data_IF_071823573380
#
_entry.id   IF_071823573380
#
_cell.length_a   1.000
_cell.length_b   1.000
_cell.length_c   1.000
_cell.angle_alpha   90.00
_cell.angle_beta   90.00
_cell.angle_gamma   90.00
#
_symmetry.space_group_name_H-M   'P 1'
#
loop_
_entity.id
_entity.type
_entity.pdbx_description
1 polymer ?
#
# COMPACT_ATOMS: atom_id res chain seq x y z
N UNK A 1 -56.69 -1.62 22.35
CA UNK A 1 -55.68 -1.24 21.16
C UNK A 1 -54.29 -1.76 21.39
N UNK A 2 -53.87 -2.62 20.89
CA UNK A 2 -52.07 -3.05 20.98
C UNK A 2 -51.34 -2.69 19.95
N UNK A 3 -50.24 -1.34 20.15
CA UNK A 3 -49.26 -1.32 18.97
C UNK A 3 -48.53 -2.19 19.15
N UNK A 4 -48.11 -2.91 18.17
CA UNK A 4 -47.16 -3.88 17.57
C UNK A 4 -45.94 -2.94 17.35
N UNK A 5 -44.91 -2.74 18.16
CA UNK A 5 -43.49 -2.39 17.49
C UNK A 5 -43.21 -2.85 16.39
N UNK A 6 -43.29 -2.77 15.32
CA UNK A 6 -41.99 -3.34 14.46
C UNK A 6 -40.22 -3.31 14.46
N UNK A 7 -40.01 -4.60 15.62
CA UNK A 7 -38.54 -4.33 15.45
C UNK A 7 -37.93 -4.16 13.75
N UNK A 8 -37.06 -3.06 13.71
CA UNK A 8 -36.50 -3.29 12.57
C UNK A 8 -35.16 -4.40 12.88
N UNK A 9 -35.45 -5.60 12.12
CA UNK A 9 -34.47 -6.59 12.10
C UNK A 9 -33.05 -5.70 11.66
N UNK A 10 -31.90 -5.59 11.96
CA UNK A 10 -30.43 -5.11 11.86
C UNK A 10 -30.38 -5.73 10.67
N UNK A 11 -30.05 -5.44 9.66
CA UNK A 11 -28.97 -6.35 8.50
C UNK A 11 -27.61 -6.69 9.40
N UNK A 12 -27.78 -7.79 9.42
CA UNK A 12 -26.36 -8.06 9.83
C UNK A 12 -25.13 -7.86 8.75
N UNK A 13 -24.23 -6.78 8.75
CA UNK A 13 -22.75 -6.90 7.77
C UNK A 13 -23.08 -8.03 7.44
N UNK A 14 -22.82 -7.90 6.44
CA UNK A 14 -22.06 -9.75 5.28
C UNK A 14 -20.95 -9.98 6.13
N UNK A 15 -20.95 -11.01 6.67
CA UNK A 15 -19.78 -11.71 7.28
C UNK A 15 -18.37 -12.12 6.10
N UNK A 16 -17.70 -10.53 5.74
CA UNK A 16 -16.68 -10.07 5.42
C UNK A 16 -15.80 -10.46 5.92
N UNK A 17 -14.55 -11.90 5.77
CA UNK A 17 -13.42 -11.91 6.84
C UNK A 17 -12.72 -10.46 6.58
N UNK A 18 -11.94 -10.29 7.90
CA UNK A 18 -11.12 -9.53 8.48
C UNK A 18 -9.80 -9.12 7.18
N UNK A 19 -10.04 -7.83 6.58
CA UNK A 19 -8.62 -7.43 5.62
C UNK A 19 -7.78 -6.80 6.81
N UNK A 20 -6.59 -7.08 7.44
CA UNK A 20 -5.89 -6.49 8.58
C UNK A 20 -5.05 -4.97 8.05
N UNK A 21 -4.50 -5.09 6.74
CA UNK A 21 -3.25 -4.44 6.28
C UNK A 21 -3.04 -4.93 5.13
N UNK A 22 -1.83 -4.10 4.59
CA UNK A 22 -0.86 -4.49 3.54
C UNK A 22 -0.17 -5.64 3.86
N UNK A 23 -0.13 -6.38 3.18
CA UNK A 23 0.85 -7.50 3.29
C UNK A 23 2.16 -7.36 2.90
N UNK A 24 2.16 -7.17 1.44
CA UNK A 24 3.33 -6.65 0.40
C UNK A 24 3.05 -5.63 -0.79
N UNK A 25 4.02 -5.08 -1.69
CA UNK A 25 3.44 -4.44 -2.65
C UNK A 25 4.85 -5.44 -3.75
N UNK A 26 4.40 -5.57 -5.07
CA UNK A 26 5.65 -5.96 -5.58
C UNK A 26 5.75 -5.32 -7.28
N UNK A 27 6.94 -4.81 -7.46
CA UNK A 27 7.09 -3.99 -8.74
C UNK A 27 7.80 -4.86 -9.38
N UNK A 28 8.13 -4.12 -10.83
CA UNK A 28 8.94 -4.88 -11.98
C UNK A 28 9.91 -4.11 -12.02
N UNK A 29 11.04 -4.23 -12.11
CA UNK A 29 12.81 -3.20 -12.82
C UNK A 29 13.34 -3.54 -13.75
N UNK A 30 13.85 -2.97 -14.39
CA UNK A 30 14.87 -2.40 -15.41
C UNK A 30 16.83 -2.53 -14.22
N UNK A 31 16.47 -2.47 -13.26
CA UNK A 31 17.66 -1.96 -12.65
C UNK A 31 17.88 -2.54 -11.12
N UNK A 32 17.92 -3.80 -11.04
CA UNK A 32 18.16 -4.90 -9.87
C UNK A 32 19.21 -4.14 -9.35
N UNK A 33 20.27 -3.77 -9.36
CA UNK A 33 21.34 -3.31 -8.79
C UNK A 33 21.35 -2.02 -8.10
N UNK A 34 20.14 -1.10 -8.46
CA UNK A 34 20.07 -0.02 -8.53
C UNK A 34 18.64 0.36 -7.36
N UNK A 35 17.84 -0.81 -7.75
CA UNK A 35 17.11 -1.47 -6.63
C UNK A 35 17.62 -1.95 -5.16
N UNK A 36 18.74 -2.73 -5.38
CA UNK A 36 19.48 -3.09 -4.37
C UNK A 36 20.39 -2.01 -3.75
N UNK A 37 20.65 -0.99 -4.14
CA UNK A 37 21.67 -0.24 -3.77
C UNK A 37 20.44 0.84 -2.77
N UNK A 38 19.16 1.48 -3.32
CA UNK A 38 18.64 2.19 -2.60
C UNK A 38 17.44 1.62 -1.34
N UNK A 39 17.09 0.30 -1.66
CA UNK A 39 16.46 -0.30 -0.24
C UNK A 39 17.62 -1.11 0.34
N UNK A 40 18.35 -1.86 0.17
CA UNK A 40 19.63 -2.37 0.96
C UNK A 40 20.66 -1.62 1.50
N UNK A 41 21.67 -0.50 0.48
CA UNK A 41 22.81 0.87 1.13
C UNK A 41 22.04 1.51 1.64
N UNK A 42 21.07 1.96 1.03
CA UNK A 42 20.37 3.31 1.36
C UNK A 42 19.37 3.24 2.57
N UNK A 43 18.62 2.63 2.57
CA UNK A 43 17.39 2.47 3.35
C UNK A 43 17.77 1.09 4.76
N UNK A 44 18.72 0.65 4.46
CA UNK A 44 19.58 -0.47 5.64
C UNK A 44 18.07 -1.58 5.50
N UNK A 45 17.53 -2.22 4.49
CA UNK A 45 16.57 -2.92 4.61
C UNK A 45 16.70 -4.33 4.11
N UNK A 46 16.85 -5.39 5.07
CA UNK A 46 17.53 -6.81 4.78
C UNK A 46 16.94 -7.10 3.76
N UNK A 47 17.55 -8.07 2.73
CA UNK A 47 17.15 -9.34 2.02
C UNK A 47 16.32 -10.28 1.99
N UNK A 48 15.58 -10.74 1.76
CA UNK A 48 14.49 -11.54 2.09
C UNK A 48 14.54 -12.72 1.11
N UNK A 49 14.83 -14.32 1.40
CA UNK A 49 14.28 -15.27 0.45
C UNK A 49 12.88 -14.71 -1.10
N UNK A 50 13.40 -14.54 -2.35
CA UNK A 50 11.59 -14.55 -3.46
C UNK A 50 10.85 -15.69 -2.79
N UNK A 51 9.87 -15.88 -2.89
CA UNK A 51 9.09 -16.79 -2.86
C UNK A 51 8.06 -17.41 -4.63
N UNK A 52 8.15 -16.04 -5.14
CA UNK A 52 7.29 -15.89 -6.27
C UNK A 52 8.53 -16.39 -7.41
N UNK A 53 7.80 -17.20 -8.68
CA UNK A 53 8.33 -17.24 -9.65
C UNK A 53 8.73 -16.24 -10.58
N UNK A 54 9.85 -15.84 -10.53
CA UNK A 54 10.44 -14.61 -11.76
C UNK A 54 10.50 -13.67 -10.50
N UNK A 55 10.33 -13.76 -8.99
CA UNK A 55 10.65 -12.64 -8.60
C UNK A 55 12.09 -12.54 -8.33
N UNK A 56 12.69 -11.37 -7.85
CA UNK A 56 14.24 -11.66 -8.13
C UNK A 56 14.91 -11.16 -7.21
N UNK A 57 14.44 -10.19 -6.02
CA UNK A 57 14.61 -9.59 -5.04
C UNK A 57 13.15 -9.34 -4.17
N UNK A 58 13.86 -9.18 -2.71
CA UNK A 58 12.53 -8.71 -1.51
C UNK A 58 13.35 -8.14 -0.73
N UNK A 59 12.86 -7.10 -0.21
CA UNK A 59 13.31 -6.39 0.94
C UNK A 59 12.15 -6.86 2.19
N UNK A 60 12.42 -7.04 3.58
CA UNK A 60 11.66 -6.86 4.38
C UNK A 60 11.75 -5.65 4.86
N UNK A 61 10.25 -4.91 5.30
CA UNK A 61 9.69 -3.76 6.07
C UNK A 61 9.03 -4.54 7.40
N UNK A 62 10.28 -4.82 8.56
CA UNK A 62 8.97 -5.44 9.58
C UNK A 62 8.33 -6.76 9.23
N UNK A 63 7.21 -7.19 9.54
CA UNK A 63 6.66 -8.10 8.89
C UNK A 63 6.16 -8.05 7.18
N UNK A 64 6.32 -6.78 7.24
CA UNK A 64 5.73 -6.49 5.12
C UNK A 64 6.85 -7.03 4.95
N UNK A 65 6.51 -6.73 3.70
CA UNK A 65 7.81 -6.74 2.42
C UNK A 65 7.90 -5.85 0.80
N UNK A 66 8.61 -5.69 0.08
CA UNK A 66 8.42 -5.20 -0.86
C UNK A 66 9.38 -6.11 -1.79
N UNK A 67 8.50 -6.82 -3.37
CA UNK A 67 9.19 -7.36 -4.12
C UNK A 67 9.50 -6.55 -5.32
N UNK A 68 10.64 -7.21 -5.85
CA UNK A 68 10.91 -6.83 -7.57
C UNK A 68 10.97 -8.38 -8.49
N UNK A 69 10.49 -7.99 -9.36
CA UNK A 69 10.37 -8.99 -10.71
C UNK A 69 11.60 -8.04 -11.42
N UNK A 70 12.23 -9.03 -12.51
CA UNK A 70 12.28 -8.59 -13.95
C UNK A 70 11.41 -7.78 -14.76
N UNK A 71 11.33 -6.86 -15.00
CA UNK A 71 10.49 -6.11 -15.99
C UNK A 71 10.27 -6.99 -17.38
N UNK A 72 8.60 -7.67 -17.43
CA UNK A 72 8.62 -8.38 -18.61
C UNK A 72 8.56 -7.42 -19.98
N UNK A 73 8.07 -6.19 -19.87
CA UNK A 73 8.71 -5.37 -21.20
C UNK A 73 9.28 -3.90 -20.18
N UNK A 74 10.15 -4.00 -20.87
CA UNK A 74 11.20 -2.73 -20.43
C UNK A 74 11.03 -1.66 -20.74
N UNK A 75 10.22 -1.48 -22.03
CA UNK A 75 9.70 0.03 -22.04
C UNK A 75 8.37 0.63 -21.19
N UNK A 76 7.68 -0.54 -20.64
CA UNK A 76 6.04 -0.41 -20.24
C UNK A 76 6.34 0.68 -18.66
N UNK A 77 5.74 1.72 -18.59
CA UNK A 77 5.66 3.08 -18.52
C UNK A 77 5.38 2.33 -16.48
N UNK A 78 4.05 1.49 -16.25
CA UNK A 78 3.92 0.72 -15.06
C UNK A 78 4.63 -0.12 -14.33
N UNK A 79 4.94 0.36 -13.29
CA UNK A 79 5.85 -1.10 -12.54
C UNK A 79 5.29 -1.75 -11.85
N UNK A 80 4.28 -1.10 -11.12
CA UNK A 80 3.45 -1.96 -10.40
C UNK A 80 3.16 -3.40 -10.90
N UNK A 81 3.25 -4.25 -9.95
CA UNK A 81 3.03 -5.50 -10.46
C UNK A 81 1.39 -6.03 -9.84
N UNK A 82 1.79 -5.62 -8.39
CA UNK A 82 0.66 -6.45 -7.32
C UNK A 82 0.84 -5.48 -6.24
N UNK A 83 -0.73 -5.38 -5.78
CA UNK A 83 -0.64 -4.90 -4.39
C UNK A 83 -0.95 -6.50 -3.14
N UNK A 84 -1.10 -7.07 -2.19
CA UNK A 84 -1.23 -7.42 -1.00
C UNK A 84 -1.51 -7.11 -0.04
N UNK A 85 -3.06 -7.54 0.48
CA UNK A 85 -3.71 -7.33 1.68
C UNK A 85 -4.07 -8.56 2.32
N UNK A 86 -3.34 -8.54 3.75
CA UNK A 86 -3.68 -9.59 4.46
C UNK A 86 -4.71 -9.78 4.90
N UNK A 87 -5.10 -11.16 5.23
CA UNK A 87 -6.64 -11.42 5.42
C UNK A 87 -6.26 -12.66 6.90
N UNK A 88 -6.84 -12.99 7.66
CA UNK A 88 -6.82 -14.13 8.52
C UNK A 88 -7.57 -15.13 8.41
N UNK A 89 -8.66 -15.56 7.25
CA UNK A 89 -9.14 -16.25 6.73
C UNK A 89 -9.71 -16.24 4.93
N UNK A 90 -8.26 -17.00 4.56
CA UNK A 90 -8.12 -16.76 2.29
C UNK A 90 -9.50 -17.23 2.30
N UNK A 91 -9.77 -18.72 2.90
CA UNK A 91 -10.55 -19.33 2.40
C UNK A 91 -12.55 -18.91 2.01
N UNK A 92 -12.43 -18.26 3.38
CA UNK A 92 -13.45 -17.49 3.38
C UNK A 92 -13.65 -16.12 2.81
N UNK A 93 -12.80 -15.62 2.40
CA UNK A 93 -12.54 -14.13 1.69
C UNK A 93 -12.53 -14.45 0.43
N UNK A 94 -12.25 -15.68 -0.25
CA UNK A 94 -12.70 -16.44 -1.28
C UNK A 94 -14.20 -16.52 -2.08
N UNK A 95 -14.48 -17.29 -1.43
CA UNK A 95 -16.14 -17.58 -1.37
C UNK A 95 -16.74 -16.39 -1.20
N UNK A 96 -16.50 -15.28 -0.63
CA UNK A 96 -17.04 -14.02 0.09
C UNK A 96 -17.44 -13.21 -0.91
N UNK A 97 -15.67 -12.90 -1.72
CA UNK A 97 -15.89 -12.29 -3.33
C UNK A 97 -16.49 -13.07 -4.32
N UNK A 98 -16.16 -14.26 -4.65
CA UNK A 98 -17.04 -15.10 -5.21
C UNK A 98 -18.57 -14.79 -4.73
N UNK A 99 -18.87 -14.53 -4.44
CA UNK A 99 -20.65 -14.45 -3.85
C UNK A 99 -20.93 -12.99 -4.09
N UNK A 100 -19.91 -12.14 -3.78
CA UNK A 100 -20.35 -10.74 -4.57
C UNK A 100 -20.15 -10.30 -5.75
N UNK A 101 -19.88 -11.72 -6.70
CA UNK A 101 -19.56 -11.15 -7.90
C UNK A 101 -18.18 -10.78 -8.52
N UNK A 102 -17.33 -10.76 -7.72
CA UNK A 102 -15.72 -10.69 -8.08
C UNK A 102 -15.00 -12.16 -8.68
N UNK A 103 -14.49 -12.01 -9.97
CA UNK A 103 -13.96 -13.18 -10.39
C UNK A 103 -12.74 -13.69 -9.76
N UNK A 104 -12.79 -15.07 -9.54
CA UNK A 104 -11.94 -15.30 -8.25
C UNK A 104 -11.10 -16.55 -8.97
N UNK A 105 -9.80 -16.66 -8.52
CA UNK A 105 -8.97 -17.95 -9.44
C UNK A 105 -9.67 -19.40 -8.87
N UNK A 106 -9.93 -20.31 -9.53
CA UNK A 106 -10.22 -22.16 -9.23
C UNK A 106 -9.38 -22.28 -7.64
N UNK A 107 -8.38 -22.27 -7.70
CA UNK A 107 -7.08 -22.10 -6.95
C UNK A 107 -7.00 -21.15 -5.74
N UNK A 108 -6.38 -21.65 -4.38
CA UNK A 108 -5.86 -20.56 -3.52
C UNK A 108 -4.69 -21.24 -3.88
N UNK A 109 -3.33 -20.65 -4.32
CA UNK A 109 -1.78 -21.00 -4.42
C UNK A 109 -1.23 -21.08 -2.83
N UNK A 110 -0.73 -21.99 -2.85
CA UNK A 110 0.36 -22.18 -1.29
C UNK A 110 1.87 -21.82 -1.99
N UNK A 111 2.66 -21.39 -0.53
CA UNK A 111 3.74 -21.20 -0.67
C UNK A 111 4.60 -21.88 -0.16
N UNK A 112 6.00 -21.85 -0.36
CA UNK A 112 6.98 -22.45 0.75
C UNK A 112 7.07 -22.85 1.91
N UNK A 113 6.56 -21.03 1.92
CA UNK A 113 6.73 -20.20 3.58
C UNK A 113 5.69 -21.03 4.37
N UNK A 114 4.31 -21.82 3.68
CA UNK A 114 3.34 -22.15 4.21
C UNK A 114 2.24 -20.77 4.04
N UNK A 115 2.48 -19.97 4.15
CA UNK A 115 1.65 -18.71 3.38
C UNK A 115 0.81 -19.42 2.26
N UNK A 116 -0.76 -18.60 2.25
CA UNK A 116 -1.75 -18.87 0.92
C UNK A 116 -2.17 -17.52 0.17
N UNK A 117 -2.52 -17.34 -0.62
CA UNK A 117 -2.83 -16.23 -1.09
C UNK A 117 -3.68 -16.89 -2.85
N UNK A 118 -3.81 -15.65 -3.22
CA UNK A 118 -4.88 -15.65 -5.01
C UNK A 118 -5.01 -14.24 -5.24
N UNK A 119 -5.35 -13.92 -6.18
CA UNK A 119 -5.20 -12.67 -6.99
C UNK A 119 -6.24 -13.13 -7.52
N UNK A 120 -7.23 -10.99 -7.60
CA UNK A 120 -8.23 -10.92 -8.41
C UNK A 120 -7.67 -9.43 -9.13
N UNK A 121 -8.80 -9.03 -9.94
CA UNK A 121 -8.31 -7.87 -10.63
C UNK A 121 -9.26 -6.62 -9.90
N UNK A 122 -8.87 -5.76 -9.80
CA UNK A 122 -10.01 -4.49 -9.64
C UNK A 122 -11.03 -4.32 -10.89
N UNK A 123 -11.11 -3.15 -10.68
CA UNK A 123 -12.32 -2.58 -11.71
C UNK A 123 -11.32 -1.63 -13.12
N UNK A 124 -10.25 -1.21 -12.23
CA UNK A 124 -9.03 -0.28 -13.00
C UNK A 124 -8.39 -1.61 -13.84
N UNK A 125 -8.20 -2.80 -13.59
CA UNK A 125 -7.34 -3.74 -13.89
C UNK A 125 -5.73 -4.17 -13.05
N UNK A 126 -5.59 -3.65 -11.96
CA UNK A 126 -4.66 -3.73 -10.94
C UNK A 126 -4.65 -5.19 -10.56
N UNK A 127 -3.72 -5.66 -10.38
CA UNK A 127 -3.35 -7.23 -9.43
C UNK A 127 -3.60 -6.95 -8.03
N UNK A 128 -4.89 -7.51 -7.13
CA UNK A 128 -5.17 -7.35 -5.98
C UNK A 128 -4.63 -9.10 -5.41
N UNK A 129 -4.18 -8.69 -4.58
CA UNK A 129 -3.52 -10.03 -3.79
C UNK A 129 -4.26 -10.15 -2.43
N UNK A 130 -4.57 -11.04 -1.57
CA UNK A 130 -5.22 -11.46 -0.83
C UNK A 130 -4.18 -12.52 -0.23
N UNK A 131 -2.90 -12.80 1.08
CA UNK A 131 -2.75 -13.61 1.59
C UNK A 131 -2.96 -13.83 3.15
N UNK A 132 -3.01 -14.74 3.09
CA UNK A 132 -2.89 -15.42 4.84
C UNK A 132 -1.64 -16.35 5.01
N UNK A 133 -0.78 -15.23 6.32
CA UNK A 133 0.59 -15.46 6.34
C UNK A 133 0.80 -16.97 7.15
N UNK A 134 1.89 -17.30 7.00
CA UNK A 134 2.19 -18.55 7.72
C UNK A 134 2.53 -17.69 9.44
N UNK A 135 2.65 -17.96 9.88
CA UNK A 135 2.96 -17.73 11.84
C UNK A 135 4.10 -17.51 11.89
N UNK A 136 4.99 -17.46 11.00
CA UNK A 136 6.25 -16.90 11.24
C UNK A 136 6.78 -15.34 11.04
N UNK A 137 7.41 -14.84 12.29
CA UNK A 137 7.83 -13.71 12.28
C UNK A 137 9.27 -13.68 11.56
N UNK A 138 9.37 -13.07 10.45
CA UNK A 138 10.87 -12.51 10.01
C UNK A 138 11.18 -11.34 11.60
N UNK A 139 13.03 -11.25 11.82
CA UNK A 139 13.31 -10.17 12.83
C UNK A 139 13.50 -8.80 11.99
N UNK A 140 13.29 -8.07 12.15
CA UNK A 140 12.87 -6.78 11.84
C UNK A 140 14.51 -6.65 11.72
N UNK A 141 15.18 -5.37 10.63
CA UNK A 141 16.90 -5.39 10.96
C UNK A 141 16.80 -3.76 11.89
N UNK A 142 17.73 -4.00 12.65
CA UNK A 142 18.00 -2.64 13.22
C UNK A 142 18.38 -1.51 12.59
N UNK A 143 19.33 -1.82 11.44
CA UNK A 143 20.06 -0.43 10.32
C UNK A 143 18.46 -0.15 9.42
N UNK A 144 17.37 -0.98 9.60
CA UNK A 144 16.26 0.07 8.65
C UNK A 144 15.83 1.13 8.98
N UNK A 145 15.71 1.70 8.21
CA UNK A 145 15.10 3.46 8.39
C UNK A 145 13.90 3.24 8.84
N UNK A 146 12.94 2.52 7.98
CA UNK A 146 11.62 2.01 8.45
C UNK A 146 11.15 0.46 8.65
N UNK A 147 10.05 0.15 9.35
CA UNK A 147 10.08 -1.37 9.54
C UNK A 147 8.37 -1.64 9.34
N UNK A 148 7.55 -0.61 8.84
CA UNK A 148 6.46 -0.34 8.45
C UNK A 148 5.95 0.12 7.40
N UNK A 149 5.20 -0.22 6.03
CA UNK A 149 5.16 -0.29 4.94
C UNK A 149 3.21 0.37 5.78
N UNK A 150 2.84 1.34 5.25
CA UNK A 150 1.63 2.16 6.06
C UNK A 150 0.17 2.40 4.48
N UNK A 151 1.61 2.34 3.52
CA UNK A 151 0.23 3.02 2.81
C UNK A 151 1.07 2.59 0.72
N UNK A 152 0.27 2.66 0.31
CA UNK A 152 0.84 2.34 -1.20
C UNK A 152 -0.23 3.07 -1.63
N UNK A 153 -0.20 3.53 -2.88
CA UNK A 153 -0.83 4.36 -3.73
C UNK A 153 -1.40 3.53 -5.32
N UNK A 154 -1.66 4.35 -6.19
CA UNK A 154 -2.17 4.14 -7.50
C UNK A 154 -3.00 5.06 -8.19
N UNK A 155 -2.80 5.29 -9.62
CA UNK A 155 -3.86 5.65 -10.61
C UNK A 155 -4.96 5.10 -10.24
N UNK A 156 -6.15 6.21 -9.81
CA UNK A 156 -7.52 5.97 -10.18
C UNK A 156 -8.11 6.86 -11.57
N UNK A 157 -8.94 6.08 -11.98
CA UNK A 157 -9.43 6.93 -13.12
C UNK A 157 -10.98 7.21 -13.07
N UNK A 158 -11.38 6.02 -12.70
CA UNK A 158 -12.80 6.13 -11.97
C UNK A 158 -13.45 5.93 -11.25
N UNK A 159 -13.11 6.85 -9.85
CA UNK A 159 -13.51 6.40 -8.48
C UNK A 159 -14.90 5.61 -7.45
N UNK A 160 -15.77 6.01 -8.83
CA UNK A 160 -16.85 5.27 -8.25
C UNK A 160 -16.69 3.77 -9.02
N UNK A 161 -16.18 3.10 -9.77
CA UNK A 161 -16.17 2.23 -9.69
C UNK A 161 -15.12 1.31 -8.88
N UNK A 162 -14.23 2.23 -8.25
CA UNK A 162 -13.16 1.97 -7.18
C UNK A 162 -13.75 1.67 -6.07
N UNK A 163 -14.40 2.88 -5.27
CA UNK A 163 -15.36 3.06 -4.28
C UNK A 163 -15.73 1.41 -4.22
N UNK A 164 -17.22 0.83 -5.45
CA UNK A 164 -17.62 0.34 -5.53
C UNK A 164 -16.95 -1.54 -4.91
N UNK A 165 -16.05 -1.77 -5.58
CA UNK A 165 -15.24 -2.31 -5.10
C UNK A 165 -14.44 -2.34 -3.61
N UNK A 166 -13.74 -1.46 -3.42
CA UNK A 166 -12.56 -1.46 -1.89
C UNK A 166 -13.69 -1.10 -1.03
N UNK A 167 -14.71 -0.15 -1.25
CA UNK A 167 -15.50 0.19 0.02
C UNK A 167 -16.64 -0.38 0.19
N UNK A 168 -17.57 -1.10 -0.94
CA UNK A 168 -18.96 -1.31 -1.12
C UNK A 168 -18.46 -2.94 -0.80
N UNK A 169 -17.28 -3.83 -1.10
CA UNK A 169 -17.40 -4.99 -1.28
C UNK A 169 -16.07 -4.86 -0.22
N UNK A 170 -15.05 -4.72 -0.41
CA UNK A 170 -14.07 -5.04 1.11
C UNK A 170 -14.08 -4.18 2.10
N UNK A 171 -14.58 -3.30 2.16
CA UNK A 171 -15.36 -2.11 3.25
C UNK A 171 -14.43 -1.52 3.60
N UNK A 172 -13.34 -0.99 2.64
CA UNK A 172 -12.40 -0.07 3.19
C UNK A 172 -13.38 1.47 2.79
N UNK A 173 -13.15 2.35 4.03
CA UNK A 173 -13.22 3.60 4.76
C UNK A 173 -12.50 4.56 3.94
N UNK A 174 -12.93 5.71 4.01
CA UNK A 174 -11.98 6.92 4.04
C UNK A 174 -11.10 7.48 5.34
N UNK A 175 -10.02 7.30 5.08
CA UNK A 175 -9.33 7.41 6.42
C UNK A 175 -8.51 9.43 6.46
N UNK A 176 -8.50 10.06 5.16
CA UNK A 176 -8.41 11.13 4.59
C UNK A 176 -8.33 11.28 3.33
N UNK A 177 -8.68 12.56 2.94
CA UNK A 177 -8.64 13.54 1.49
C UNK A 177 -8.43 14.75 1.10
N UNK A 178 -7.84 14.87 0.54
CA UNK A 178 -7.25 16.56 -0.02
C UNK A 178 -6.54 16.35 -1.68
N UNK A 179 -6.13 17.66 -1.91
CA UNK A 179 -6.37 18.17 -3.32
C UNK A 179 -5.06 19.11 -2.84
N UNK A 180 -4.34 19.64 -3.95
CA UNK A 180 -3.33 20.36 -4.63
C UNK A 180 -4.22 21.83 -4.38
N UNK A 181 -5.49 22.06 -4.68
CA UNK A 181 -5.97 23.34 -4.52
C UNK A 181 -7.41 23.22 -3.42
N UNK A 182 -8.00 24.37 -2.92
CA UNK A 182 -9.40 24.13 -2.57
C UNK A 182 -9.98 23.52 -3.39
N UNK A 183 -11.15 22.40 -2.60
CA UNK A 183 -12.60 22.31 -3.24
C UNK A 183 -12.05 21.08 -4.14
N UNK A 184 -10.90 20.52 -4.50
CA UNK A 184 -10.45 19.37 -5.72
C UNK A 184 -9.97 18.59 -4.83
N UNK A 185 -9.89 17.29 -4.76
CA UNK A 185 -9.47 16.03 -4.35
C UNK A 185 -8.54 15.37 -5.37
N UNK A 186 -7.51 15.50 -5.41
CA UNK A 186 -6.00 14.43 -5.81
C UNK A 186 -5.92 13.54 -5.29
N UNK A 187 -6.29 13.22 -3.54
CA UNK A 187 -5.57 12.13 -2.90
C UNK A 187 -7.10 11.99 -2.21
N UNK A 188 -6.79 10.66 -2.59
CA UNK A 188 -8.15 9.60 -1.24
C UNK A 188 -7.67 8.37 -0.75
N UNK A 189 -7.47 8.68 0.24
CA UNK A 189 -6.80 7.20 1.20
C UNK A 189 -7.97 6.16 1.87
N UNK A 190 -7.69 5.48 1.75
CA UNK A 190 -9.02 4.16 2.03
C UNK A 190 -8.25 3.05 2.89
N UNK A 191 -8.68 3.27 4.04
CA UNK A 191 -8.38 2.58 5.29
C UNK A 191 -8.51 1.06 4.95
N UNK A 192 -7.82 -0.16 5.57
CA UNK A 192 -8.30 -1.05 5.49
C UNK A 192 -9.66 -1.51 6.32
N UNK A 193 -10.66 -2.13 6.34
CA UNK A 193 -11.32 -2.32 7.35
C UNK A 193 -11.29 -2.67 8.52
N UNK A 194 -10.02 -3.59 8.80
CA UNK A 194 -9.52 -4.26 10.37
C UNK A 194 -7.92 -3.71 10.57
N UNK A 195 -7.54 -2.75 10.04
CA UNK A 195 -6.20 -1.96 10.28
C UNK A 195 -6.00 -0.95 10.40
N UNK A 196 -5.04 -0.20 9.62
CA UNK A 196 -4.52 1.31 9.94
C UNK A 196 -3.77 1.56 8.61
N UNK A 197 -3.24 0.56 7.50
CA UNK A 197 -2.62 0.95 6.75
C UNK A 197 -3.65 1.28 5.39
N UNK A 198 -3.07 1.89 4.58
CA UNK A 198 -4.73 2.51 3.78
C UNK A 198 -4.04 2.53 1.83
N UNK A 199 -4.93 2.02 1.15
CA UNK A 199 -4.89 2.62 -0.53
C UNK A 199 -5.52 3.73 -0.94
N UNK A 200 -4.24 4.23 -1.13
CA UNK A 200 -4.27 6.09 -1.82
C UNK A 200 -4.36 6.18 -3.10
N UNK A 201 -6.03 6.47 -3.28
CA UNK A 201 -6.58 6.61 -5.23
C UNK A 201 -5.53 7.98 -5.19
N UNK A 202 -4.97 7.81 -6.55
CA UNK A 202 -4.01 8.78 -7.03
C UNK A 202 -5.26 9.46 -8.33
N UNK A 203 -5.54 10.80 -8.15
CA UNK A 203 -6.76 11.12 -9.04
C UNK A 203 -6.21 12.09 -9.86
N UNK A 204 -7.30 12.52 -10.84
CA UNK A 204 -6.80 13.61 -11.99
C UNK A 204 -5.33 13.50 -12.38
N UNK A 205 -4.92 12.18 -12.50
CA UNK A 205 -3.98 12.17 -13.87
C UNK A 205 -4.05 12.96 -15.14
N UNK A 206 -3.30 13.10 -15.61
CA UNK A 206 -3.09 13.25 -17.34
C UNK A 206 -3.59 11.92 -17.77
N UNK A 207 -4.09 12.36 -19.17
CA UNK A 207 -4.87 11.11 -19.75
C UNK A 207 -3.86 10.12 -19.92
N UNK A 208 -2.38 10.22 -20.56
CA UNK A 208 -1.67 9.87 -20.74
C UNK A 208 -0.68 9.88 -20.02
N UNK A 209 -0.15 9.55 -18.90
CA UNK A 209 1.21 10.10 -17.60
C UNK A 209 2.47 9.37 -18.29
N UNK A 210 3.18 10.22 -18.24
CA UNK A 210 4.95 9.55 -18.24
C UNK A 210 5.41 8.89 -17.05
N UNK A 211 6.37 8.61 -17.38
CA UNK A 211 6.44 7.59 -16.72
C UNK A 211 6.88 7.55 -15.12
N UNK A 212 7.65 8.89 -14.79
CA UNK A 212 7.63 9.94 -13.78
C UNK A 212 6.28 10.13 -12.97
N UNK A 213 5.82 10.70 -13.55
CA UNK A 213 3.99 10.92 -13.03
C UNK A 213 3.54 9.46 -13.01
N UNK A 214 3.47 8.88 -13.78
CA UNK A 214 3.17 7.33 -12.95
C UNK A 214 3.70 6.56 -12.04
N UNK A 215 5.14 7.08 -11.79
CA UNK A 215 5.57 6.14 -11.10
C UNK A 215 5.40 6.67 -9.76
N UNK A 216 5.58 7.86 -9.67
CA UNK A 216 4.95 8.75 -8.75
C UNK A 216 3.79 8.84 -8.10
N UNK A 217 3.07 8.20 -8.81
CA UNK A 217 1.28 7.61 -8.80
C UNK A 217 1.19 6.17 -7.68
N UNK A 218 2.01 5.53 -8.44
CA UNK A 218 1.68 3.95 -8.57
C UNK A 218 3.25 3.73 -7.60
N UNK A 219 2.71 3.96 -5.86
CA UNK A 219 4.00 3.83 -5.11
C UNK A 219 3.47 3.40 -3.72
N UNK A 220 5.04 3.44 -2.94
CA UNK A 220 4.67 2.80 -1.71
C UNK A 220 5.28 3.91 -0.78
N UNK A 221 4.52 3.93 0.63
CA UNK A 221 4.99 4.74 1.65
C UNK A 221 5.22 3.56 3.25
N UNK A 222 6.61 4.24 3.45
CA UNK A 222 7.02 3.48 4.31
C UNK A 222 6.98 4.91 6.10
N UNK A 223 6.20 4.32 7.06
CA UNK A 223 5.55 4.55 8.31
C UNK A 223 7.48 4.91 8.99
N UNK A 224 7.75 6.54 9.42
CA UNK A 224 8.61 6.33 10.15
C UNK A 224 8.42 7.34 11.49
N UNK A 225 8.70 7.02 12.65
CA UNK A 225 8.37 7.85 14.31
C UNK A 225 9.08 9.24 13.79
N UNK A 226 10.04 9.65 13.01
CA UNK A 226 10.77 11.15 12.73
C UNK A 226 11.58 11.81 11.78
N UNK A 227 11.19 11.90 10.65
CA UNK A 227 11.55 12.32 9.54
C UNK A 227 12.77 13.19 9.81
N UNK A 228 13.18 14.06 10.68
CA UNK A 228 14.35 14.82 10.37
C UNK A 228 15.55 13.70 10.71
N UNK A 229 15.08 12.81 11.94
CA UNK A 229 16.02 11.23 12.25
C UNK A 229 16.17 10.64 10.98
N UNK A 230 14.86 10.16 10.84
CA UNK A 230 15.71 9.53 9.29
C UNK A 230 16.36 9.76 8.01
N UNK A 231 16.04 11.32 7.82
CA UNK A 231 16.84 12.02 6.91
C UNK A 231 18.56 11.94 7.31
N UNK A 232 18.57 11.75 8.25
CA UNK A 232 19.81 11.96 9.16
C UNK A 232 20.90 10.36 8.90
N UNK A 233 19.67 9.17 9.12
CA UNK A 233 20.04 8.01 8.81
C UNK A 233 20.26 7.83 7.67
N UNK A 234 19.49 8.32 6.71
CA UNK A 234 19.52 7.99 5.27
C UNK A 234 21.09 8.86 4.84
N UNK A 235 21.14 9.72 5.67
CA UNK A 235 22.42 10.21 4.60
C UNK A 235 23.69 9.71 5.38
N UNK A 236 23.81 9.38 6.59
CA UNK A 236 24.82 8.21 7.11
C UNK A 236 25.22 7.13 6.13
N UNK A 237 23.75 6.62 5.73
CA UNK A 237 23.91 5.64 4.70
C UNK A 237 24.53 5.79 3.10
N UNK A 238 24.74 6.88 3.36
CA UNK A 238 25.29 7.34 1.86
C UNK A 238 24.46 7.95 0.83
N UNK A 239 22.95 7.84 1.49
CA UNK A 239 22.16 9.17 0.56
C UNK A 239 22.50 10.26 0.13
N UNK A 240 22.50 11.06 -0.94
CA UNK A 240 22.72 12.30 -0.79
C UNK A 240 21.35 13.28 -1.23
N UNK A 241 20.81 13.99 -0.79
CA UNK A 241 19.77 14.70 -1.38
C UNK A 241 20.35 15.81 -2.73
N UNK A 242 19.58 15.84 -3.77
CA UNK A 242 19.77 16.62 -4.96
C UNK A 242 18.63 17.71 -4.59
N UNK A 243 19.54 19.19 -4.23
CA UNK A 243 18.47 19.99 -4.16
C UNK A 243 18.33 20.47 -2.72
N UNK A 244 17.51 21.15 -2.12
CA UNK A 244 17.28 21.57 -1.22
C UNK A 244 15.48 21.66 -0.83
N UNK A 245 14.90 21.64 0.29
CA UNK A 245 14.88 20.60 1.39
C UNK A 245 13.92 19.66 0.66
N UNK A 246 14.57 18.52 0.84
CA UNK A 246 13.84 16.95 0.44
C UNK A 246 12.84 16.90 1.44
N UNK A 247 12.93 16.94 2.75
CA UNK A 247 11.66 16.75 3.43
C UNK A 247 10.49 18.02 3.50
N UNK A 248 9.49 17.76 3.41
CA UNK A 248 8.44 18.76 3.28
C UNK A 248 7.13 18.58 3.99
N UNK A 249 6.49 19.06 4.65
CA UNK A 249 5.10 19.22 5.17
C UNK A 249 3.87 18.91 3.82
N UNK A 250 3.47 17.43 4.23
CA UNK A 250 2.25 16.52 2.97
C UNK A 250 1.00 17.54 3.52
N UNK A 251 -0.33 17.93 2.56
CA UNK A 251 -1.38 18.24 2.49
C UNK A 251 -2.16 18.06 3.66
N UNK A 252 -1.95 16.94 4.15
CA UNK A 252 -2.29 15.46 5.46
C UNK A 252 -1.81 16.04 6.59
N UNK A 253 -0.30 16.87 6.23
CA UNK A 253 0.08 17.51 7.93
C UNK A 253 1.06 16.81 8.29
N UNK A 254 1.35 15.87 7.60
CA UNK A 254 2.72 14.66 8.14
C UNK A 254 3.63 14.92 7.21
N UNK A 255 5.01 14.79 7.77
CA UNK A 255 6.29 15.10 7.06
C UNK A 255 6.64 14.13 6.37
N UNK A 256 7.37 14.23 4.99
CA UNK A 256 7.29 13.57 3.87
C UNK A 256 8.74 13.59 3.51
N UNK A 257 9.30 12.42 2.59
CA UNK A 257 10.52 12.89 1.94
C UNK A 257 10.39 11.25 0.61
N UNK A 258 10.51 11.81 -0.24
CA UNK A 258 10.46 11.04 -1.37
C UNK A 258 11.56 10.49 -2.21
N UNK A 259 11.79 8.91 -1.92
CA UNK A 259 12.95 8.81 -2.49
C UNK A 259 12.55 7.71 -4.32
N UNK A 260 13.37 8.05 -5.14
CA UNK A 260 13.28 7.23 -6.22
C UNK A 260 13.92 5.99 -6.17
N UNK A 261 13.28 5.09 -7.08
CA UNK A 261 14.43 3.73 -7.91
C UNK A 261 14.68 4.25 -8.87
N UNK A 262 15.57 3.26 -9.47
CA UNK A 262 15.81 3.86 -11.12
C UNK A 262 15.19 3.54 -12.29
N UNK A 263 13.81 3.24 -11.63
CA UNK A 263 12.62 3.05 -12.89
C UNK A 263 11.80 3.96 -12.69
N UNK A 264 12.35 4.90 -11.58
CA UNK A 264 11.33 6.16 -10.94
C UNK A 264 10.01 6.13 -10.22
N UNK A 265 10.11 4.56 -9.82
CA UNK A 265 8.99 4.41 -8.80
C UNK A 265 9.10 4.83 -7.31
N UNK A 266 8.19 5.79 -7.12
CA UNK A 266 8.12 6.23 -5.79
C UNK A 266 8.44 5.25 -4.78
N UNK A 267 9.14 5.70 -3.52
CA UNK A 267 9.33 5.45 -2.34
C UNK A 267 8.86 6.90 -1.32
N UNK A 268 7.75 6.78 -1.01
CA UNK A 268 7.37 8.06 0.24
C UNK A 268 8.06 7.34 1.84
N UNK A 269 8.83 8.80 2.39
CA UNK A 269 8.35 8.06 4.10
C UNK A 269 7.70 9.45 4.14
N UNK A 270 7.36 8.57 5.53
CA UNK A 270 6.05 9.33 6.06
C UNK A 270 5.97 8.98 7.62
N UNK A 271 5.52 10.60 8.42
CA UNK A 271 5.45 10.31 9.67
C UNK A 271 4.02 9.67 10.06
N UNK A 272 4.18 8.65 11.26
CA UNK A 272 2.93 8.02 11.55
C UNK A 272 1.57 9.57 11.71
N UNK A 273 2.23 10.36 12.43
CA UNK A 273 1.16 11.05 12.54
C UNK A 273 1.63 12.72 12.04
N UNK A 274 0.28 13.32 12.16
CA UNK A 274 0.51 14.66 11.74
C UNK A 274 0.89 15.64 12.93
N UNK A 275 2.16 16.40 12.35
CA UNK A 275 2.50 17.16 12.93
C UNK A 275 1.59 18.87 12.77
N UNK A 276 1.06 18.79 11.63
CA UNK A 276 0.16 19.89 11.73
C UNK A 276 -1.36 19.93 11.36
N UNK A 277 -2.18 20.50 11.25
CA UNK A 277 -3.45 20.17 10.73
C UNK A 277 -3.84 19.94 9.21
N UNK A 278 -3.96 18.71 9.02
CA UNK A 278 -4.36 18.21 7.81
C UNK A 278 -5.15 19.16 6.75
N UNK A 279 -5.17 19.37 5.95
CA UNK A 279 -6.28 20.68 5.14
C UNK A 279 -7.29 19.46 4.21
N UNK A 280 -8.13 20.25 4.04
CA UNK A 280 -9.47 19.22 3.16
C UNK A 280 -10.27 18.54 3.88
N UNK A 281 -10.13 17.50 4.50
CA UNK A 281 -10.77 16.75 5.74
C UNK A 281 -10.11 16.86 6.75
N UNK A 282 -10.45 16.21 7.73
CA UNK A 282 -10.43 15.64 8.99
C UNK A 282 -10.00 14.05 9.19
N UNK A 283 -8.78 13.18 9.55
CA UNK A 283 -9.03 11.97 9.50
C UNK A 283 -9.96 11.17 10.04
N UNK A 284 -10.59 10.22 9.30
CA UNK A 284 -11.41 9.51 9.77
C UNK A 284 -11.12 8.58 10.50
N UNK A 285 -10.00 8.03 10.25
CA UNK A 285 -9.67 6.44 11.40
C UNK A 285 -8.65 6.81 12.09
N UNK A 286 -8.00 5.95 12.69
CA UNK A 286 -6.57 5.38 13.69
C UNK A 286 -5.75 5.77 12.96
N UNK A 287 -4.80 6.58 13.32
CA UNK A 287 -3.17 6.34 12.58
C UNK A 287 -2.27 5.31 12.63
N UNK A 288 -1.73 4.61 12.17
CA UNK A 288 -0.27 3.82 12.15
C UNK A 288 0.32 3.73 12.99
N UNK A 289 0.57 3.05 13.40
CA UNK A 289 2.31 3.16 14.63
C UNK A 289 3.57 2.01 13.78
N UNK A 290 4.43 2.34 14.44
CA UNK A 290 5.56 1.43 14.19
C UNK A 290 5.27 0.27 14.46
N UNK A 291 4.53 -0.21 15.37
CA UNK A 291 4.18 -1.89 15.66
C UNK A 291 2.66 -2.10 14.59
N UNK A 292 2.54 -3.54 14.80
CA UNK A 292 1.58 -4.38 14.03
C UNK A 292 1.44 -5.34 14.71
#
# INVERSE_FOLDING_TARGET
MGIASLALGGQNAPDRPNITGIDHVAFYTTSPEGVAHLYHDVMGLSGATPLEPGEIMRYAVGKQWVGYSTAPDPQAFDRMDHVAFATGDIAALKRYLAKKGVTVPEAIKRWPDGSRSFRVKDPAGHTIEFVERAKNSEKPDAEAVSRRLIHTGFLVRDRGLEDGFYRDILGFHIYWYGGREPGRTDWCAMQVPNGTDWLEYMLNAPAQPDRHQLGGMNHISLGVENMQQTAAKLESHGWQPHGAPQQKMGRDGKWQLNLFDPDLTRVELMEFRPAEKPCCSDFQGPHPGPDR
#
